data_IF_043581024213
#
_entry.id   IF_043581024213
#
_cell.length_a   1.000
_cell.length_b   1.000
_cell.length_c   1.000
_cell.angle_alpha   90.00
_cell.angle_beta   90.00
_cell.angle_gamma   90.00
#
_symmetry.space_group_name_H-M   'P 1'
#
loop_
_entity.id
_entity.type
_entity.pdbx_description
1 polymer ?
#
# COMPACT_ATOMS: atom_id res chain seq x y z
N UNK A 1 9.46 8.32 11.03
CA UNK A 1 9.96 7.23 10.52
C UNK A 1 10.87 7.06 9.54
N UNK A 2 12.23 6.35 9.66
CA UNK A 2 13.26 6.48 8.68
C UNK A 2 12.99 5.40 7.39
N UNK A 3 13.32 5.99 6.18
CA UNK A 3 13.01 4.31 5.55
C UNK A 3 13.98 2.90 5.63
N UNK A 4 15.07 3.28 6.97
CA UNK A 4 15.44 1.66 7.32
C UNK A 4 14.17 0.72 8.10
N UNK A 5 13.81 1.84 9.02
CA UNK A 5 12.65 1.52 10.08
C UNK A 5 11.55 1.05 8.50
N UNK A 6 10.98 1.77 7.99
CA UNK A 6 9.84 1.21 7.52
C UNK A 6 10.05 -0.03 6.24
N UNK A 7 11.10 -0.07 6.00
CA UNK A 7 11.58 -1.13 5.27
C UNK A 7 11.69 -2.72 6.36
N UNK A 8 12.31 -1.93 7.26
CA UNK A 8 12.44 -3.09 8.21
C UNK A 8 11.13 -3.69 8.44
N UNK A 9 9.44 -3.04 8.98
CA UNK A 9 8.73 -3.34 8.70
C UNK A 9 8.10 -4.36 7.59
N UNK A 10 8.13 -3.62 6.55
CA UNK A 10 7.58 -4.19 5.14
C UNK A 10 8.45 -5.67 5.01
N UNK A 11 9.65 -5.82 5.27
CA UNK A 11 10.46 -7.16 5.09
C UNK A 11 10.40 -7.99 6.26
N UNK A 12 9.10 -7.54 7.59
CA UNK A 12 9.26 -8.18 8.37
C UNK A 12 8.62 -10.10 8.87
N UNK A 13 8.68 -10.95 8.80
CA UNK A 13 7.54 -11.61 9.05
C UNK A 13 6.38 -11.46 9.59
N UNK A 14 5.59 -12.31 9.51
CA UNK A 14 4.04 -12.30 9.86
C UNK A 14 4.03 -11.93 11.74
N UNK A 15 4.51 -13.01 11.95
CA UNK A 15 4.42 -12.84 13.98
C UNK A 15 5.43 -11.48 14.27
N UNK A 16 6.18 -11.33 13.61
CA UNK A 16 7.23 -9.66 14.26
C UNK A 16 6.09 -8.79 13.91
N UNK A 17 5.42 -8.95 12.61
CA UNK A 17 4.42 -7.57 12.17
C UNK A 17 3.12 -7.67 13.27
N UNK A 18 2.82 -8.86 13.38
CA UNK A 18 1.50 -8.62 14.58
C UNK A 18 2.22 -8.07 15.60
N UNK A 19 2.83 -8.36 16.03
CA UNK A 19 3.51 -8.27 17.77
C UNK A 19 3.36 -7.13 17.86
N UNK A 20 3.61 -6.21 16.74
CA UNK A 20 3.71 -4.28 16.10
C UNK A 20 2.17 -3.68 16.06
N UNK A 21 1.23 -4.87 15.67
CA UNK A 21 -0.22 -4.22 15.91
C UNK A 21 -0.64 -4.74 17.09
N UNK A 22 -1.87 -3.60 17.31
CA UNK A 22 -3.10 -3.77 17.97
C UNK A 22 -4.07 -4.73 17.30
N UNK A 23 -4.56 -5.45 18.07
CA UNK A 23 -5.63 -6.87 17.30
C UNK A 23 -6.80 -6.59 18.05
N UNK A 24 -7.89 -6.14 17.47
CA UNK A 24 -9.31 -6.01 17.58
C UNK A 24 -9.80 -6.49 16.47
N UNK A 25 -10.69 -7.75 17.11
CA UNK A 25 -11.67 -8.60 16.82
C UNK A 25 -12.97 -8.07 16.84
N UNK A 26 -13.49 -8.15 15.55
CA UNK A 26 -14.77 -7.65 15.29
C UNK A 26 -16.39 -8.67 14.87
N UNK A 27 -17.58 -8.62 15.57
CA UNK A 27 -18.57 -9.44 14.66
C UNK A 27 -18.47 -8.64 13.21
N UNK A 28 -18.41 -9.65 12.48
CA UNK A 28 -18.40 -9.22 10.57
C UNK A 28 -19.79 -8.42 10.44
N UNK A 29 -19.68 -6.99 10.22
CA UNK A 29 -20.75 -6.57 9.36
C UNK A 29 -21.26 -7.03 7.85
N UNK A 30 -22.42 -8.24 7.35
CA UNK A 30 -22.76 -8.63 6.67
C UNK A 30 -23.98 -8.80 6.67
N UNK A 31 -24.80 -8.71 5.48
CA UNK A 31 -26.61 -9.17 5.06
C UNK A 31 -26.87 -10.53 5.78
N UNK A 32 -27.05 -10.88 6.59
CA UNK A 32 -28.35 -11.59 7.55
C UNK A 32 -27.44 -13.39 7.26
N UNK A 33 -27.38 -13.34 8.76
CA UNK A 33 -27.44 -15.19 8.50
C UNK A 33 -27.40 -14.91 9.95
N UNK A 34 -27.83 -16.20 10.69
CA UNK A 34 -28.02 -16.59 12.02
C UNK A 34 -26.42 -17.04 12.98
N UNK A 35 -25.46 -17.37 11.87
CA UNK A 35 -24.65 -17.78 12.15
C UNK A 35 -23.07 -16.71 12.09
N UNK A 36 -23.50 -15.41 11.02
CA UNK A 36 -22.70 -14.30 11.10
C UNK A 36 -22.64 -14.16 12.70
N UNK A 37 -23.67 -13.71 13.00
CA UNK A 37 -23.88 -12.87 14.01
C UNK A 37 -22.80 -13.72 15.65
N UNK A 38 -22.84 -14.86 15.33
CA UNK A 38 -21.89 -15.83 16.11
C UNK A 38 -20.56 -16.01 16.01
N UNK A 39 -20.23 -15.98 14.71
CA UNK A 39 -18.27 -15.88 15.10
C UNK A 39 -17.81 -14.81 14.71
N UNK A 40 -16.94 -14.24 15.50
CA UNK A 40 -16.48 -12.91 15.44
C UNK A 40 -15.10 -13.06 14.26
N UNK A 41 -15.33 -13.37 13.10
CA UNK A 41 -14.33 -13.64 12.07
C UNK A 41 -13.57 -12.31 11.81
N UNK A 42 -14.21 -11.02 11.86
CA UNK A 42 -13.60 -9.70 11.27
C UNK A 42 -12.25 -9.28 12.37
N UNK A 43 -11.24 -9.08 11.34
CA UNK A 43 -10.03 -9.15 12.17
C UNK A 43 -9.73 -7.25 11.55
N UNK A 44 -9.32 -6.38 12.66
CA UNK A 44 -8.35 -5.04 12.61
C UNK A 44 -7.68 -4.64 13.14
N UNK A 45 -6.35 -4.68 12.69
CA UNK A 45 -4.68 -4.60 12.85
C UNK A 45 -4.63 -2.88 12.77
N UNK A 46 -4.23 -2.81 13.99
CA UNK A 46 -3.82 -0.87 13.94
C UNK A 46 -2.17 -1.66 14.41
N UNK A 47 -1.20 -0.79 14.02
CA UNK A 47 0.46 -0.91 13.52
C UNK A 47 0.72 0.08 14.59
N UNK A 48 1.19 0.26 15.38
CA UNK A 48 1.42 1.12 16.73
C UNK A 48 2.69 2.04 16.32
N UNK A 49 3.49 1.33 15.43
CA UNK A 49 4.43 2.76 14.75
C UNK A 49 4.35 3.83 13.95
N UNK A 50 3.40 3.42 12.82
CA UNK A 50 2.70 4.15 11.95
C UNK A 50 1.07 4.65 12.18
N UNK A 51 0.98 4.10 13.14
CA UNK A 51 -0.81 4.76 13.36
C UNK A 51 -1.73 3.69 12.35
N UNK A 52 -1.27 3.05 11.39
CA UNK A 52 -1.98 2.88 10.01
C UNK A 52 -2.54 2.06 10.75
N UNK A 53 -4.06 1.68 10.11
CA UNK A 53 -5.02 0.35 10.56
C UNK A 53 -5.87 0.40 9.46
N UNK A 54 -5.64 -1.30 8.92
CA UNK A 54 -6.90 -1.91 8.02
C UNK A 54 -7.93 -3.09 8.95
N UNK A 55 -8.84 -3.59 8.40
CA UNK A 55 -9.42 -4.56 8.54
C UNK A 55 -9.50 -5.73 7.60
N UNK A 56 -9.78 -7.05 7.83
CA UNK A 56 -10.00 -7.81 6.59
C UNK A 56 -11.71 -8.93 7.35
N UNK A 57 -12.29 -8.71 6.54
CA UNK A 57 -13.65 -10.38 6.94
C UNK A 57 -14.00 -10.35 5.80
N UNK A 58 -13.13 -11.08 4.46
CA UNK A 58 -13.47 -11.84 3.36
C UNK A 58 -13.27 -13.14 3.44
N UNK A 59 -13.22 -13.26 4.43
CA UNK A 59 -12.67 -15.03 4.90
C UNK A 59 -14.03 -15.53 6.11
N UNK A 60 -14.53 -16.84 5.94
CA UNK A 60 -15.02 -17.29 7.55
C UNK A 60 -14.15 -17.64 8.75
N UNK A 61 -12.85 -17.85 8.08
CA UNK A 61 -11.37 -18.00 8.73
C UNK A 61 -10.87 -16.53 9.66
N UNK A 62 -10.91 -16.96 10.52
CA UNK A 62 -10.25 -15.78 11.72
C UNK A 62 -8.97 -15.71 11.37
N UNK A 63 -7.82 -16.74 11.07
CA UNK A 63 -6.92 -17.30 11.06
C UNK A 63 -6.54 -16.56 9.50
N UNK A 64 -7.29 -16.78 8.13
CA UNK A 64 -6.97 -16.68 7.07
C UNK A 64 -7.52 -14.90 7.05
N UNK A 65 -8.35 -14.23 7.41
CA UNK A 65 -8.49 -12.62 7.44
C UNK A 65 -6.82 -11.94 8.41
N UNK A 66 -6.45 -13.13 9.13
CA UNK A 66 -5.23 -12.02 10.35
C UNK A 66 -4.16 -12.14 8.85
N UNK A 67 -4.19 -12.76 7.81
CA UNK A 67 -3.19 -12.80 6.65
C UNK A 67 -3.41 -12.09 6.21
N UNK A 68 -4.78 -11.82 5.45
CA UNK A 68 -5.20 -11.00 4.76
C UNK A 68 -5.08 -9.17 4.72
N UNK A 69 -5.56 -9.07 6.74
CA UNK A 69 -5.05 -7.71 6.93
C UNK A 69 -3.51 -7.59 7.20
N UNK A 70 -2.42 -8.65 7.21
CA UNK A 70 -1.11 -8.27 7.43
C UNK A 70 -0.77 -7.84 6.01
N UNK A 71 -1.27 -8.53 4.64
CA UNK A 71 -1.02 -8.25 3.61
C UNK A 71 -1.52 -6.71 3.32
N UNK A 72 -2.43 -6.38 3.70
CA UNK A 72 -3.16 -5.21 3.35
C UNK A 72 -1.93 -3.65 4.47
N UNK A 73 -2.01 -4.24 5.39
CA UNK A 73 -0.94 -2.85 6.22
C UNK A 73 0.26 -2.98 5.69
N UNK A 74 0.74 -3.97 5.25
CA UNK A 74 2.12 -4.02 4.16
C UNK A 74 1.54 -2.99 3.20
N UNK A 75 0.84 -2.79 2.35
CA UNK A 75 0.54 -2.47 1.15
C UNK A 75 0.18 -0.92 1.98
N UNK A 76 -0.71 -0.90 2.69
CA UNK A 76 -0.90 0.60 3.25
C UNK A 76 0.22 1.74 3.44
N UNK A 77 1.25 0.90 4.52
CA UNK A 77 2.57 1.26 5.13
C UNK A 77 3.06 1.84 3.48
N UNK A 78 3.35 1.14 2.32
CA UNK A 78 4.26 0.56 1.18
C UNK A 78 3.33 2.29 0.60
N UNK A 79 2.02 2.60 0.56
CA UNK A 79 1.27 3.96 0.35
C UNK A 79 1.35 4.65 0.56
N UNK A 80 2.00 5.04 2.24
CA UNK A 80 1.24 6.25 2.85
C UNK A 80 2.80 6.35 3.92
N UNK A 81 3.68 6.04 4.04
CA UNK A 81 4.88 5.93 4.72
C UNK A 81 6.48 6.01 3.84
N UNK A 82 6.49 7.74 3.20
CA UNK A 82 7.41 8.10 2.53
C UNK A 82 8.80 8.22 3.03
N UNK A 83 9.69 8.26 2.50
CA UNK A 83 10.96 8.45 2.84
C UNK A 83 12.25 8.98 1.89
N UNK A 84 13.60 8.92 2.31
CA UNK A 84 14.59 9.08 1.05
C UNK A 84 14.58 8.03 -0.21
N UNK A 85 14.67 8.83 -1.23
CA UNK A 85 14.64 7.98 -2.59
C UNK A 85 15.71 6.73 -2.49
N UNK A 86 16.15 5.81 -2.89
CA UNK A 86 16.98 4.92 -2.77
C UNK A 86 18.15 4.97 -4.22
N UNK A 87 18.98 4.65 -4.37
CA UNK A 87 19.86 4.89 -5.24
C UNK A 87 19.66 3.37 -6.36
N UNK A 88 19.57 2.54 -5.49
CA UNK A 88 19.37 1.15 -6.39
C UNK A 88 17.89 0.73 -6.91
N UNK A 89 16.61 1.67 -6.81
CA UNK A 89 15.33 1.44 -6.70
C UNK A 89 15.57 1.34 -8.30
N UNK A 90 14.54 0.36 -8.81
CA UNK A 90 14.25 0.42 -10.62
C UNK A 90 12.77 -0.12 -10.83
N UNK A 91 12.47 1.01 -11.62
CA UNK A 91 11.13 0.98 -11.71
C UNK A 91 10.28 -0.31 -12.99
N UNK A 92 11.14 -0.23 -14.22
CA UNK A 92 10.83 -1.54 -14.83
C UNK A 92 11.91 -2.54 -14.83
N UNK A 93 11.25 -3.32 -14.92
CA UNK A 93 9.95 -4.09 -15.51
C UNK A 93 9.24 -4.07 -14.15
N UNK A 94 8.28 -3.77 -13.71
CA UNK A 94 6.83 -3.51 -13.09
C UNK A 94 6.97 -4.83 -11.96
N UNK A 95 7.06 -5.10 -10.73
CA UNK A 95 6.40 -6.47 -10.27
C UNK A 95 5.53 -7.20 -10.77
N UNK A 96 5.07 -8.13 -10.70
CA UNK A 96 3.65 -9.42 -10.78
C UNK A 96 2.68 -8.67 -9.49
N UNK A 97 1.53 -8.62 -9.79
CA UNK A 97 0.77 -8.10 -8.76
C UNK A 97 0.40 -9.19 -7.41
N UNK A 98 0.57 -10.44 -7.82
CA UNK A 98 0.74 -11.44 -6.76
C UNK A 98 2.13 -11.93 -6.79
N UNK A 99 3.41 -11.18 -7.32
CA UNK A 99 4.36 -11.13 -6.13
C UNK A 99 4.55 -10.29 -5.42
N UNK A 100 3.68 -10.37 -4.15
CA UNK A 100 4.19 -9.40 -2.90
C UNK A 100 5.23 -8.99 -2.63
N UNK A 101 6.33 -9.90 -2.40
CA UNK A 101 7.67 -9.83 -1.88
C UNK A 101 8.25 -8.91 -2.32
N UNK A 102 8.41 -9.08 -4.12
CA UNK A 102 8.69 -7.29 -5.08
C UNK A 102 7.87 -6.47 -5.35
N UNK A 103 6.33 -6.44 -5.27
CA UNK A 103 5.62 -5.45 -5.45
C UNK A 103 5.66 -4.29 -4.05
N UNK A 104 5.89 -4.80 -2.98
CA UNK A 104 5.33 -3.97 -1.93
C UNK A 104 6.84 -2.88 -1.53
N UNK A 105 8.39 -3.24 -1.54
CA UNK A 105 9.22 -2.89 -2.12
C UNK A 105 9.06 -1.78 -3.27
N UNK A 106 8.58 -2.11 -4.30
CA UNK A 106 8.40 -1.34 -5.39
C UNK A 106 7.46 -0.38 -5.40
N UNK A 107 6.29 -0.52 -4.43
CA UNK A 107 5.13 0.62 -4.11
C UNK A 107 6.19 1.74 -3.03
N UNK A 108 6.67 1.23 -2.64
CA UNK A 108 7.40 2.03 -1.06
C UNK A 108 8.31 3.08 -2.08
N UNK A 109 9.53 2.38 -2.86
CA UNK A 109 9.89 3.24 -3.57
C UNK A 109 9.90 4.28 -4.53
N UNK A 110 8.62 3.50 -5.72
CA UNK A 110 7.83 4.82 -5.90
C UNK A 110 7.60 5.94 -5.22
N UNK A 111 6.41 5.56 -4.33
CA UNK A 111 6.00 7.14 -3.39
C UNK A 111 7.19 7.68 -2.99
N UNK A 112 8.15 7.06 -2.29
CA UNK A 112 9.42 8.04 -1.77
C UNK A 112 9.65 9.25 -3.39
N UNK A 113 10.01 8.31 -4.54
CA UNK A 113 10.37 9.43 -5.60
C UNK A 113 9.16 10.64 -5.68
N UNK A 114 7.68 10.04 -5.85
CA UNK A 114 6.48 11.04 -6.32
C UNK A 114 6.98 11.71 -5.15
N UNK A 115 6.70 11.65 -3.54
CA UNK A 115 7.00 12.70 -2.61
C UNK A 115 8.43 13.59 -3.03
N UNK A 116 9.41 13.07 -3.29
CA UNK A 116 10.59 13.86 -3.47
C UNK A 116 10.34 14.63 -4.48
N UNK A 117 9.74 14.48 -4.97
CA UNK A 117 9.67 15.37 -6.49
C UNK A 117 8.09 16.33 -6.56
N UNK A 118 7.40 16.06 -4.97
CA UNK A 118 6.22 16.88 -4.96
C UNK A 118 4.92 16.52 -5.96
N UNK A 119 4.80 14.74 -6.55
CA UNK A 119 4.27 14.27 -7.37
C UNK A 119 4.47 14.49 -8.64
N UNK A 120 5.35 15.65 -8.95
CA UNK A 120 5.28 15.99 -10.48
C UNK A 120 5.87 14.81 -11.61
N UNK A 121 5.03 14.21 -11.95
CA UNK A 121 5.02 12.87 -12.77
C UNK A 121 6.23 13.03 -14.08
N UNK A 122 6.38 14.60 -14.68
CA UNK A 122 7.81 14.59 -15.31
C UNK A 122 9.30 13.84 -15.01
N UNK A 123 9.36 15.03 -13.90
CA UNK A 123 10.54 15.30 -12.91
C UNK A 123 10.65 13.33 -12.58
N UNK A 124 9.67 12.95 -11.82
CA UNK A 124 9.52 11.47 -11.36
C UNK A 124 10.29 10.55 -12.30
N UNK A 125 9.35 10.58 -13.64
CA UNK A 125 9.58 9.84 -14.84
C UNK A 125 11.37 10.12 -14.98
N UNK A 126 11.87 11.31 -15.27
CA UNK A 126 13.28 11.29 -15.54
C UNK A 126 14.47 10.44 -14.61
N UNK A 127 13.92 10.95 -13.06
CA UNK A 127 14.61 10.88 -12.09
C UNK A 127 14.18 8.66 -12.24
N UNK A 128 13.67 8.55 -12.36
CA UNK A 128 13.61 6.70 -13.33
C UNK A 128 14.33 6.27 -13.95
N UNK A 129 14.54 7.17 -14.95
CA UNK A 129 15.18 6.71 -16.43
C UNK A 129 13.93 6.59 -17.72
N UNK A 130 12.68 6.49 -17.14
CA UNK A 130 11.63 6.38 -18.43
C UNK A 130 10.86 7.64 -18.66
N UNK A 131 9.86 6.83 -19.97
CA UNK A 131 9.02 8.55 -19.93
C UNK A 131 7.82 8.75 -19.01
N UNK A 132 6.90 9.54 -19.07
CA UNK A 132 5.60 9.64 -18.28
C UNK A 132 4.78 8.88 -18.61
N UNK A 133 4.43 8.29 -20.10
CA UNK A 133 3.62 7.40 -20.39
C UNK A 133 4.14 5.70 -19.91
N UNK A 134 5.90 5.83 -19.58
CA UNK A 134 5.86 4.69 -19.00
C UNK A 134 5.39 4.34 -17.74
N UNK A 135 6.02 5.41 -16.85
CA UNK A 135 5.82 5.80 -15.40
C UNK A 135 4.20 5.19 -15.46
N UNK A 136 3.27 6.06 -15.66
CA UNK A 136 2.03 6.11 -15.45
C UNK A 136 1.52 4.81 -16.19
N UNK A 137 1.84 3.98 -17.62
CA UNK A 137 1.33 2.49 -17.32
C UNK A 137 2.10 2.05 -16.12
N UNK A 138 3.08 1.75 -15.96
CA UNK A 138 3.39 0.94 -14.69
C UNK A 138 2.31 1.24 -13.16
N UNK A 139 1.78 2.72 -13.18
CA UNK A 139 1.10 2.52 -12.24
C UNK A 139 -0.16 2.54 -12.17
N UNK A 140 -0.55 2.74 -13.38
CA UNK A 140 -2.14 2.06 -13.69
C UNK A 140 -2.04 0.22 -13.40
N UNK A 141 -1.56 -0.12 -13.62
CA UNK A 141 -1.14 -1.42 -13.64
C UNK A 141 -1.89 -2.06 -12.20
N UNK A 142 -1.67 -1.00 -11.24
CA UNK A 142 -2.03 -1.23 -10.16
C UNK A 142 -3.50 -0.37 -9.16
N UNK A 143 -4.35 -0.64 -9.48
CA UNK A 143 -5.80 0.38 -9.17
C UNK A 143 -5.49 0.95 -7.59
N UNK A 144 -5.01 0.79 -6.75
CA UNK A 144 -4.68 1.76 -5.39
C UNK A 144 -3.73 2.29 -5.24
N UNK A 145 -2.61 1.89 -6.34
CA UNK A 145 -1.37 2.76 -6.46
C UNK A 145 -1.97 3.86 -7.27
N UNK A 146 -2.43 3.83 -8.41
CA UNK A 146 -3.02 5.06 -9.17
C UNK A 146 -3.58 6.00 -8.34
N UNK A 147 -4.87 5.23 -7.91
CA UNK A 147 -5.92 6.16 -6.58
C UNK A 147 -5.06 6.65 -5.71
N UNK A 148 -4.10 6.74 -5.45
CA UNK A 148 -3.45 7.10 -3.57
C UNK A 148 -2.57 8.27 -4.38
N UNK A 149 -1.69 8.26 -5.71
CA UNK A 149 -1.17 8.97 -6.74
C UNK A 149 -2.15 10.49 -6.88
N UNK A 150 -3.50 10.14 -7.27
CA UNK A 150 -4.11 11.01 -7.76
C UNK A 150 -4.65 11.78 -6.59
N UNK A 151 -4.73 11.06 -5.03
CA UNK A 151 -5.07 11.77 -4.12
C UNK A 151 -3.90 12.72 -3.33
N UNK A 152 -3.04 12.87 -3.74
CA UNK A 152 -1.87 13.28 -3.45
C UNK A 152 -1.17 14.23 -4.31
N UNK A 153 -1.82 14.14 -5.66
CA UNK A 153 -1.28 14.82 -6.50
C UNK A 153 -1.50 16.47 -6.41
N UNK A 154 -0.91 17.77 -6.86
CA UNK A 154 -1.11 19.10 -6.74
C UNK A 154 -2.61 19.19 -7.65
N UNK A 155 -3.41 19.96 -6.99
CA UNK A 155 -4.43 20.42 -8.06
C UNK A 155 -4.46 20.90 -9.20
N UNK A 156 -3.33 21.56 -9.50
CA UNK A 156 -3.00 21.78 -11.06
C UNK A 156 -2.62 21.38 -12.23
N UNK A 157 -2.59 19.89 -12.15
CA UNK A 157 -2.57 19.12 -13.18
C UNK A 157 -3.80 18.18 -13.50
N UNK A 158 -4.62 18.20 -12.46
CA UNK A 158 -5.91 17.07 -12.37
C UNK A 158 -7.11 18.12 -13.54
N UNK A 159 -6.64 19.43 -13.99
CA UNK A 159 -7.60 20.36 -14.97
C UNK A 159 -7.01 20.35 -16.30
N UNK A 160 -5.62 19.65 -16.40
CA UNK A 160 -5.35 19.56 -18.13
C UNK A 160 -5.93 18.57 -18.44
N UNK A 161 -6.08 17.33 -18.07
CA UNK A 161 -6.38 15.62 -18.09
C UNK A 161 -8.03 16.11 -18.87
N UNK A 162 -8.96 16.67 -18.49
CA UNK A 162 -10.50 16.87 -18.30
C UNK A 162 -10.71 17.70 -20.01
N UNK A 163 -9.97 17.84 -20.63
CA UNK A 163 -9.95 18.49 -21.93
C UNK A 163 -9.91 17.38 -23.71
N UNK A 164 -10.31 16.46 -23.47
CA UNK A 164 -10.43 15.43 -24.47
C UNK A 164 -11.96 15.11 -24.85
#
# INVERSE_FOLDING_TARGET
MTATERNAWLAADDDTLMRACDLIMQKGTGNGGQKINKTSSAVRLKHRPTGIAVSANEERSQSRNRHIALRKLRYEIALSVHAEPSADYTLLPSPSPSNHERLIPWIAGLFDRLDATQYDLAETAANCGVSVSQLERAMRKYPAVWRRYCELRPAKEADSELKF
#
